data_IF_324992327394
#
_entry.id   IF_324992327394
#
_cell.length_a   1.000
_cell.length_b   1.000
_cell.length_c   1.000
_cell.angle_alpha   90.00
_cell.angle_beta   90.00
_cell.angle_gamma   90.00
#
_symmetry.space_group_name_H-M   'P 1'
#
loop_
_entity.id
_entity.type
_entity.pdbx_description
1 polymer ?
#
# COMPACT_ATOMS: atom_id res chain seq x y z
N UNK A 1 -53.69 -35.71 7.49
CA UNK A 1 -54.09 -35.56 6.15
C UNK A 1 -53.12 -33.61 5.94
N UNK A 2 -51.95 -33.28 5.87
CA UNK A 2 -51.98 -31.90 5.52
C UNK A 2 -50.35 -31.94 5.73
N UNK A 3 -49.53 -32.46 4.43
CA UNK A 3 -48.29 -31.84 4.21
C UNK A 3 -47.80 -29.84 4.23
N UNK A 4 -47.14 -29.93 4.86
CA UNK A 4 -46.28 -29.02 5.07
C UNK A 4 -44.64 -28.53 4.28
N UNK A 5 -44.95 -28.69 3.14
CA UNK A 5 -43.41 -28.07 2.73
C UNK A 5 -42.78 -26.70 2.42
N UNK A 6 -41.72 -26.53 3.45
CA UNK A 6 -41.60 -25.00 3.14
C UNK A 6 -39.82 -25.35 2.55
N UNK A 7 -40.16 -24.82 1.58
CA UNK A 7 -38.88 -24.46 0.70
C UNK A 7 -37.76 -24.09 0.90
N UNK A 8 -36.54 -24.70 0.77
CA UNK A 8 -35.26 -24.11 0.79
C UNK A 8 -35.02 -23.19 0.19
N UNK A 9 -35.47 -22.13 1.00
CA UNK A 9 -34.95 -20.60 -0.21
C UNK A 9 -33.11 -20.60 -0.07
N UNK A 10 -32.21 -21.14 -1.44
CA UNK A 10 -31.10 -20.32 -1.65
C UNK A 10 -30.94 -18.89 -1.97
N UNK A 11 -30.16 -18.91 -0.60
CA UNK A 11 -29.56 -17.42 -1.11
C UNK A 11 -28.61 -17.53 -1.55
N UNK A 12 -28.86 -16.84 -3.15
CA UNK A 12 -27.54 -16.44 -3.84
C UNK A 12 -27.21 -15.15 -3.19
N UNK A 13 -25.70 -15.78 -2.79
CA UNK A 13 -24.75 -14.23 -2.57
C UNK A 13 -24.37 -13.59 -4.13
N UNK A 14 -24.83 -12.61 -4.14
CA UNK A 14 -24.78 -11.50 -5.10
C UNK A 14 -23.43 -11.15 -4.45
N UNK A 15 -22.38 -12.06 -4.91
CA UNK A 15 -20.72 -11.49 -4.55
C UNK A 15 -20.56 -10.42 -6.10
N UNK A 16 -21.20 -9.29 -5.91
CA UNK A 16 -20.65 -8.08 -6.47
C UNK A 16 -18.81 -8.06 -6.87
N UNK A 17 -18.58 -8.34 -7.90
CA UNK A 17 -17.08 -8.26 -8.10
C UNK A 17 -17.06 -7.03 -8.53
N UNK A 18 -16.43 -6.29 -7.67
CA UNK A 18 -16.00 -4.73 -7.97
C UNK A 18 -15.27 -5.25 -8.92
N UNK A 19 -15.49 -4.69 -10.21
CA UNK A 19 -14.77 -4.55 -11.16
C UNK A 19 -13.55 -3.76 -10.88
N UNK A 20 -12.71 -4.51 -10.92
CA UNK A 20 -10.89 -4.07 -10.19
C UNK A 20 -10.85 -2.84 -11.93
N UNK A 21 -10.96 -1.86 -11.63
CA UNK A 21 -9.86 -0.65 -12.26
C UNK A 21 -9.36 -1.07 -12.82
N UNK A 22 -8.67 -1.60 -14.40
CA UNK A 22 -7.55 -1.44 -14.95
C UNK A 22 -6.22 -1.56 -14.33
N UNK A 23 -5.17 -2.50 -14.01
CA UNK A 23 -3.95 -1.72 -13.26
C UNK A 23 -3.23 -1.68 -13.76
N UNK A 24 -2.96 -0.29 -13.94
CA UNK A 24 -1.94 0.78 -15.24
C UNK A 24 -2.10 2.27 -14.08
N UNK A 25 -0.93 2.56 -14.19
CA UNK A 25 -0.54 3.84 -14.00
C UNK A 25 -1.82 5.03 -14.70
N UNK A 26 -2.14 6.03 -14.35
CA UNK A 26 -3.06 6.91 -15.15
C UNK A 26 -2.81 8.21 -15.50
N UNK A 27 -1.62 8.23 -16.12
CA UNK A 27 -1.08 9.46 -17.16
C UNK A 27 -1.23 10.29 -16.99
N UNK A 28 -3.26 10.24 -17.36
CA UNK A 28 -3.83 11.73 -17.87
C UNK A 28 -4.63 11.91 -16.37
N UNK A 29 -4.48 11.35 -15.15
CA UNK A 29 -5.04 11.94 -14.54
C UNK A 29 -4.11 12.12 -13.11
N UNK A 30 -2.72 13.78 -13.36
CA UNK A 30 -1.43 13.60 -12.19
C UNK A 30 -1.73 13.62 -10.73
N UNK A 31 -3.33 13.73 -10.45
CA UNK A 31 -3.68 14.03 -9.06
C UNK A 31 -3.32 11.98 -8.67
N UNK A 32 -4.09 11.38 -9.51
CA UNK A 32 -4.08 9.82 -9.24
C UNK A 32 -2.47 9.39 -9.51
N UNK A 33 -1.99 9.22 -10.60
CA UNK A 33 -1.01 9.25 -10.65
C UNK A 33 0.36 9.60 -9.56
N UNK A 34 0.38 11.05 -9.07
CA UNK A 34 1.29 10.83 -7.85
C UNK A 34 1.03 10.38 -6.48
N UNK A 35 -0.67 9.56 -6.44
CA UNK A 35 -1.00 8.48 -5.37
C UNK A 35 -0.40 7.25 -5.94
N UNK A 36 -0.85 6.92 -6.68
CA UNK A 36 -0.11 5.48 -6.90
C UNK A 36 1.45 5.76 -7.29
N UNK A 37 2.10 6.58 -7.62
CA UNK A 37 3.77 6.62 -7.32
C UNK A 37 4.16 6.71 -5.87
N UNK A 38 3.62 7.32 -4.95
CA UNK A 38 3.94 7.60 -3.51
C UNK A 38 3.40 6.42 -2.37
N UNK A 39 3.06 5.67 -3.38
CA UNK A 39 1.99 4.29 -2.68
C UNK A 39 3.17 3.19 -3.59
N UNK A 40 4.02 3.19 -4.17
CA UNK A 40 4.72 2.61 -4.29
C UNK A 40 6.57 3.11 -3.15
N UNK A 41 6.44 4.07 -2.88
CA UNK A 41 7.16 5.07 -1.80
C UNK A 41 6.80 3.76 -1.10
N UNK A 42 5.62 4.07 0.08
CA UNK A 42 5.39 3.02 1.07
C UNK A 42 5.55 2.07 1.31
N UNK A 43 4.97 1.69 0.18
CA UNK A 43 4.86 0.02 -0.27
C UNK A 43 6.63 -0.77 0.03
N UNK A 44 7.39 0.18 -0.90
CA UNK A 44 8.91 -0.25 -0.78
C UNK A 44 9.79 0.06 0.83
N UNK A 45 9.44 0.96 0.99
CA UNK A 45 10.02 1.02 3.11
C UNK A 45 8.92 0.54 3.60
N UNK A 46 7.87 -0.01 3.77
CA UNK A 46 7.40 -1.31 4.35
C UNK A 46 8.04 -2.20 4.33
N UNK A 47 8.65 -2.89 3.31
CA UNK A 47 8.72 -4.17 3.05
C UNK A 47 10.51 -4.06 3.59
N UNK A 48 10.80 -3.31 3.55
CA UNK A 48 12.80 -2.78 3.82
C UNK A 48 12.14 -2.72 5.26
N UNK A 49 11.49 -1.96 5.87
CA UNK A 49 11.29 -2.09 7.42
C UNK A 49 11.11 -3.50 8.09
N UNK A 50 10.10 -3.91 7.16
CA UNK A 50 9.71 -5.43 8.04
C UNK A 50 10.68 -6.24 7.83
N UNK A 51 11.69 -6.03 6.45
CA UNK A 51 12.74 -7.09 6.42
C UNK A 51 13.98 -6.64 7.35
N UNK A 52 14.11 -5.12 7.99
CA UNK A 52 15.36 -4.74 8.60
C UNK A 52 14.68 -5.27 9.95
N UNK A 53 13.43 -5.35 10.57
CA UNK A 53 12.80 -5.72 11.82
C UNK A 53 12.89 -7.71 11.94
N UNK A 54 13.27 -8.12 10.99
CA UNK A 54 13.08 -10.22 11.15
C UNK A 54 14.48 -10.14 11.14
N UNK A 55 15.72 -9.41 10.24
CA UNK A 55 16.48 -9.43 10.54
C UNK A 55 17.06 -9.18 12.00
N UNK A 56 16.70 -8.60 13.01
CA UNK A 56 17.02 -7.69 14.70
C UNK A 56 17.67 -6.66 14.14
N UNK A 57 17.45 -5.86 13.05
CA UNK A 57 18.34 -4.48 12.97
C UNK A 57 17.51 -3.73 13.85
N UNK A 58 17.46 -3.32 14.83
CA UNK A 58 16.24 -2.51 15.97
C UNK A 58 16.76 -1.06 15.31
N UNK A 59 17.43 -0.67 15.22
CA UNK A 59 17.80 0.75 14.89
C UNK A 59 16.81 1.58 13.50
N UNK A 60 16.82 0.37 12.20
CA UNK A 60 15.87 0.88 11.18
C UNK A 60 14.76 0.03 11.24
N UNK A 61 14.41 -0.67 12.34
CA UNK A 61 12.83 -1.08 12.63
C UNK A 61 12.32 0.19 13.68
N UNK A 62 12.90 0.67 14.38
CA UNK A 62 12.37 1.93 15.52
C UNK A 62 12.57 2.98 14.00
N UNK A 63 13.74 3.46 13.61
CA UNK A 63 13.01 4.22 12.30
C UNK A 63 12.12 3.89 11.55
N UNK A 64 11.74 3.35 10.69
CA UNK A 64 10.84 2.53 10.33
C UNK A 64 9.10 3.09 10.85
N UNK A 65 9.51 2.89 12.23
CA UNK A 65 7.82 2.59 12.79
C UNK A 65 7.41 4.57 12.99
N UNK A 66 9.04 4.78 13.31
CA UNK A 66 8.56 6.75 13.62
C UNK A 66 8.47 7.58 12.52
N UNK A 67 8.90 6.94 11.74
CA UNK A 67 8.32 7.34 10.16
C UNK A 67 7.27 7.10 9.58
N UNK A 68 6.73 6.15 9.87
CA UNK A 68 4.99 5.75 9.47
C UNK A 68 4.47 6.66 10.25
N UNK A 69 4.84 6.64 11.88
CA UNK A 69 3.97 7.73 12.51
C UNK A 69 3.97 9.15 11.97
N UNK A 70 5.02 9.48 11.28
CA UNK A 70 5.15 11.15 10.80
C UNK A 70 4.56 11.04 9.64
N UNK A 71 4.07 10.23 8.99
CA UNK A 71 3.96 9.48 7.32
C UNK A 71 2.18 9.46 7.59
N UNK A 72 1.55 8.60 8.24
CA UNK A 72 0.43 8.28 8.04
C UNK A 72 -0.64 9.29 7.88
N UNK A 73 -1.22 10.79 8.45
CA UNK A 73 -2.30 11.30 7.33
C UNK A 73 -1.90 11.17 5.84
N UNK A 74 -0.76 11.27 5.37
CA UNK A 74 -0.55 11.06 4.01
C UNK A 74 -0.64 9.96 3.01
N UNK A 75 -0.79 8.36 4.31
CA UNK A 75 -0.46 7.60 3.81
C UNK A 75 -1.86 6.68 4.11
N UNK A 76 -2.80 7.43 4.69
CA UNK A 76 -4.27 7.65 4.88
C UNK A 76 -5.34 8.03 3.89
N UNK A 77 -4.37 9.34 3.31
CA UNK A 77 -5.87 9.81 2.27
C UNK A 77 -4.80 9.47 0.90
N UNK A 78 -3.98 8.71 0.26
CA UNK A 78 -3.42 7.90 -0.45
C UNK A 78 -4.27 6.14 -0.50
N UNK A 79 -4.09 5.87 0.58
CA UNK A 79 -5.15 4.58 0.69
C UNK A 79 -6.47 4.98 0.21
N UNK A 80 -7.30 6.06 0.81
CA UNK A 80 -8.80 6.20 0.46
C UNK A 80 -9.14 6.80 -0.87
N UNK A 81 -8.03 7.39 -1.74
CA UNK A 81 -8.07 7.70 -2.97
C UNK A 81 -7.94 6.65 -3.68
N UNK A 82 -7.16 5.69 -3.64
CA UNK A 82 -6.77 4.56 -4.17
C UNK A 82 -7.79 3.60 -3.96
N UNK A 83 -8.23 3.29 -2.98
CA UNK A 83 -9.44 2.60 -2.92
C UNK A 83 -10.50 3.13 -3.65
N UNK A 84 -11.03 4.22 -3.29
CA UNK A 84 -11.95 4.23 -4.07
C UNK A 84 -11.85 4.31 -5.78
N UNK A 85 -10.71 4.80 -6.23
CA UNK A 85 -10.61 4.28 -7.67
C UNK A 85 -10.66 2.83 -8.37
N UNK A 86 -9.38 2.10 -7.28
CA UNK A 86 -9.63 0.58 -7.97
C UNK A 86 -10.54 -0.61 -7.50
N UNK A 87 -11.50 0.11 -6.55
CA UNK A 87 -12.44 -0.41 -6.02
C UNK A 87 -13.77 -0.10 -5.44
N UNK A 88 -14.18 1.32 -5.79
CA UNK A 88 -15.18 1.83 -5.58
C UNK A 88 -15.57 1.61 -3.92
N UNK A 89 -14.81 1.79 -3.08
CA UNK A 89 -14.53 1.62 -1.40
C UNK A 89 -13.88 2.96 -1.09
N UNK A 90 -14.27 2.87 0.15
CA UNK A 90 -13.47 4.28 1.01
C UNK A 90 -12.33 3.53 1.67
N UNK A 91 -12.44 2.18 1.67
CA UNK A 91 -11.40 1.67 2.69
C UNK A 91 -10.75 0.13 2.24
N UNK A 92 -9.84 -0.25 1.16
CA UNK A 92 -9.52 -1.63 1.30
C UNK A 92 -8.11 -2.57 2.55
N UNK A 93 -7.72 -3.40 2.29
CA UNK A 93 -6.51 -3.89 2.97
C UNK A 93 -5.58 -3.63 1.77
N UNK A 94 -4.74 -2.81 2.70
CA UNK A 94 -3.40 -2.52 2.01
C UNK A 94 -2.31 -3.38 0.96
N UNK A 95 -2.94 -4.78 1.22
CA UNK A 95 -2.55 -5.37 0.56
C UNK A 95 -2.94 -5.50 -1.27
N UNK A 96 -4.49 -5.53 -1.08
CA UNK A 96 -5.22 -4.80 -1.94
C UNK A 96 -4.84 -4.14 -3.07
N UNK A 97 -4.03 -2.83 -2.66
CA UNK A 97 -3.72 -1.61 -3.35
C UNK A 97 -2.65 -2.29 -4.07
N UNK A 98 -1.84 -3.14 -3.32
CA UNK A 98 -0.75 -3.46 -3.73
C UNK A 98 -0.57 -4.46 -5.03
N UNK A 99 -1.93 -5.54 -4.40
CA UNK A 99 -1.69 -6.45 -5.99
C UNK A 99 -2.56 -5.58 -7.27
N UNK A 100 -3.53 -4.60 -6.76
CA UNK A 100 -4.07 -3.51 -8.57
C UNK A 100 -3.19 -2.71 -9.03
N UNK A 101 -1.79 -2.39 -8.15
CA UNK A 101 -0.39 -1.76 -8.74
C UNK A 101 0.30 -2.69 -8.94
N UNK A 102 0.17 -4.50 -9.43
CA UNK A 102 1.04 -5.32 -9.13
C UNK A 102 2.27 -5.11 -8.51
N UNK A 103 2.43 -4.68 -7.43
CA UNK A 103 3.64 -4.85 -6.47
C UNK A 103 4.13 -5.91 -6.29
N UNK A 104 5.39 -6.08 -6.18
CA UNK A 104 6.36 -7.33 -5.75
C UNK A 104 5.64 -7.41 -4.07
N UNK A 105 5.03 -8.79 -3.61
CA UNK A 105 4.86 -8.82 -2.36
C UNK A 105 5.69 -9.00 -1.20
N UNK A 106 7.14 -9.36 -1.51
CA UNK A 106 8.13 -9.42 -0.58
C UNK A 106 9.61 -8.98 -1.60
N UNK A 107 10.80 -8.55 -0.80
CA UNK A 107 11.97 -8.06 -0.87
C UNK A 107 12.54 -9.64 -1.71
N UNK A 108 13.04 -9.58 -2.59
CA UNK A 108 14.45 -10.80 -3.10
C UNK A 108 15.36 -9.96 -2.78
N UNK A 109 16.33 -10.53 -2.11
CA UNK A 109 17.72 -9.69 -2.18
C UNK A 109 18.05 -10.51 -1.46
N UNK A 110 20.02 -10.70 -1.52
CA UNK A 110 20.81 -11.44 -0.33
C UNK A 110 20.74 -11.06 0.65
N UNK A 111 20.96 -11.80 1.96
CA UNK A 111 21.13 -10.97 3.26
C UNK A 111 21.80 -10.30 3.28
N UNK A 112 22.91 -10.05 2.34
CA UNK A 112 24.62 -9.22 2.60
C UNK A 112 23.54 -7.81 2.53
N UNK A 113 23.17 -8.06 1.08
CA UNK A 113 22.17 -6.30 0.53
C UNK A 113 21.73 -5.77 1.85
N UNK A 114 20.46 -6.61 2.24
CA UNK A 114 19.69 -6.09 2.81
C UNK A 114 19.96 -5.64 4.12
N UNK A 115 21.40 -6.11 4.89
CA UNK A 115 22.23 -5.42 5.97
C UNK A 115 22.63 -4.32 5.72
N UNK A 116 23.13 -3.50 4.26
CA UNK A 116 23.49 -3.04 3.50
C UNK A 116 22.25 -1.67 3.49
N UNK A 117 21.22 -2.07 3.47
CA UNK A 117 20.23 -1.49 3.10
C UNK A 117 19.39 -1.12 5.12
N UNK A 118 19.66 -1.80 5.47
CA UNK A 118 18.62 -1.96 6.82
C UNK A 118 20.04 -0.86 7.61
N UNK A 119 21.20 -0.69 7.53
CA UNK A 119 22.37 -0.31 8.20
C UNK A 119 21.92 1.26 7.80
N UNK A 120 21.46 1.70 6.11
CA UNK A 120 21.93 2.99 5.73
C UNK A 120 20.19 3.79 6.03
N UNK A 121 19.07 2.80 6.30
CA UNK A 121 17.22 2.84 6.46
C UNK A 121 17.28 4.65 7.36
N UNK A 122 17.49 4.19 8.84
CA UNK A 122 17.29 6.17 9.01
C UNK A 122 17.64 7.05 8.82
N UNK A 123 18.77 6.69 8.23
CA UNK A 123 19.68 8.42 7.76
C UNK A 123 18.69 8.47 6.10
N UNK A 124 18.33 7.89 5.62
CA UNK A 124 17.27 7.96 4.22
C UNK A 124 16.05 7.97 4.40
N UNK A 125 15.79 7.30 5.48
CA UNK A 125 14.20 7.75 5.81
C UNK A 125 14.13 9.50 6.56
N UNK A 126 14.79 10.17 7.21
CA UNK A 126 15.36 11.59 7.73
C UNK A 126 15.50 12.52 6.23
N UNK A 127 15.41 11.66 5.42
CA UNK A 127 15.64 13.13 4.07
C UNK A 127 14.49 13.20 3.56
N UNK A 128 14.89 14.22 2.84
CA UNK A 128 13.41 14.87 2.23
C UNK A 128 12.65 14.25 1.56
N UNK A 129 13.51 13.46 0.45
CA UNK A 129 12.57 12.53 -0.10
C UNK A 129 11.78 11.88 0.47
N UNK A 130 11.86 10.74 1.84
CA UNK A 130 10.69 10.53 2.13
C UNK A 130 10.04 10.98 3.01
N UNK A 131 9.81 12.23 2.56
CA UNK A 131 8.71 12.90 3.08
C UNK A 131 7.35 13.27 2.48
N UNK A 132 6.06 12.23 2.61
CA UNK A 132 5.33 11.98 1.49
C UNK A 132 4.09 13.05 1.34
N UNK A 133 4.17 13.96 2.11
CA UNK A 133 3.33 15.23 1.42
C UNK A 133 4.02 16.17 0.67
N UNK A 134 5.45 16.28 1.04
CA UNK A 134 6.67 16.74 -0.38
C UNK A 134 6.58 16.20 -1.64
N UNK A 135 6.66 14.80 -1.23
CA UNK A 135 7.13 13.90 -2.49
C UNK A 135 5.56 14.00 -3.12
N UNK A 136 4.50 14.11 -2.58
CA UNK A 136 3.52 14.26 -3.47
C UNK A 136 3.26 15.52 -4.33
N UNK A 137 3.23 16.55 -3.40
CA UNK A 137 2.93 17.95 -4.15
C UNK A 137 4.25 17.79 -5.27
N UNK A 138 5.41 17.65 -5.15
CA UNK A 138 6.49 17.57 -6.07
C UNK A 138 6.01 16.78 -7.36
N UNK A 139 4.96 15.83 -7.61
CA UNK A 139 4.30 14.64 -8.44
C UNK A 139 3.72 15.52 -9.14
N UNK A 140 2.79 16.95 -8.36
CA UNK A 140 1.95 17.50 -9.09
C UNK A 140 2.19 18.64 -9.94
N UNK A 141 3.88 18.91 -9.96
CA UNK A 141 4.38 19.53 -10.84
C UNK A 141 5.14 19.32 -11.89
N UNK A 142 4.85 17.96 -12.32
CA UNK A 142 5.74 17.13 -13.23
C UNK A 142 4.93 17.03 -14.10
#
# INVERSE_FOLDING_TARGET
MRLAVFAAGTMLALVAQAQSAPSRYEFDRPQLLAQQLLWGVVHGVRLLGMACHRRGDQAAALAYVAWLDQQWPRIRAAERELSRHYFDREQVPMEAIDAALKLRPALERPDSELGEACATLPAALATPRYDLERYYQEKLKQ
#
